data_IF_927987039067
#
_entry.id   IF_927987039067
#
_cell.length_a   1.000
_cell.length_b   1.000
_cell.length_c   1.000
_cell.angle_alpha   90.00
_cell.angle_beta   90.00
_cell.angle_gamma   90.00
#
_symmetry.space_group_name_H-M   'P 1'
#
loop_
_entity.id
_entity.type
_entity.pdbx_description
1 polymer ?
#
# COMPACT_ATOMS: atom_id res chain seq x y z
N UNK A 1 14.38 -4.66 11.96
CA UNK A 1 13.39 -4.20 10.84
C UNK A 1 13.76 -4.52 9.82
N UNK A 2 14.27 -5.52 9.51
CA UNK A 2 14.34 -5.83 8.10
C UNK A 2 14.13 -7.48 8.34
N UNK A 3 12.90 -8.09 7.21
CA UNK A 3 12.53 -9.08 6.47
C UNK A 3 11.81 -9.23 5.69
N UNK A 4 11.15 -8.27 4.61
CA UNK A 4 10.03 -8.21 4.19
C UNK A 4 10.87 -6.88 2.73
N UNK A 5 12.39 -6.95 2.99
CA UNK A 5 13.04 -6.08 1.66
C UNK A 5 13.69 -6.88 1.08
N UNK A 6 14.57 -7.90 1.67
CA UNK A 6 15.78 -8.45 1.12
C UNK A 6 15.65 -10.13 0.29
N UNK A 7 13.70 -10.78 0.07
CA UNK A 7 13.84 -11.61 -0.24
C UNK A 7 13.61 -11.92 -1.61
N UNK A 8 12.91 -10.90 -2.44
CA UNK A 8 12.63 -11.30 -3.87
C UNK A 8 12.53 -10.10 -4.63
N UNK A 9 13.03 -10.86 -5.74
CA UNK A 9 13.20 -10.21 -7.10
C UNK A 9 11.96 -9.07 -7.79
N UNK A 10 10.80 -9.29 -7.18
CA UNK A 10 9.57 -8.30 -7.73
C UNK A 10 9.28 -7.12 -6.51
N UNK A 11 8.41 -6.22 -7.49
CA UNK A 11 7.50 -4.99 -6.38
C UNK A 11 6.89 -5.75 -4.44
N UNK A 12 7.71 -5.78 -3.77
CA UNK A 12 7.14 -6.32 -2.85
C UNK A 12 6.46 -4.83 -1.87
N UNK A 13 6.49 -3.73 -2.18
CA UNK A 13 5.93 -2.61 -1.64
C UNK A 13 4.86 -1.48 -2.49
N UNK A 14 3.85 -1.28 -2.35
CA UNK A 14 2.77 -0.72 -2.89
C UNK A 14 2.49 0.50 -2.43
N UNK A 15 2.60 1.98 -2.59
CA UNK A 15 2.73 3.03 -1.55
C UNK A 15 1.67 3.83 -2.51
N UNK A 16 0.09 4.16 -2.24
CA UNK A 16 -1.02 5.09 -2.94
C UNK A 16 -0.64 6.02 -2.04
N UNK A 17 -0.43 6.95 -2.66
CA UNK A 17 -0.70 8.71 -2.61
C UNK A 17 -1.99 9.63 -2.45
N UNK A 18 -2.25 9.72 -1.39
CA UNK A 18 -3.55 11.06 -1.91
C UNK A 18 -3.19 12.05 -2.64
N UNK A 19 -4.20 12.61 -2.61
CA UNK A 19 -4.12 14.21 -3.85
C UNK A 19 -3.82 15.38 -3.05
N UNK A 20 -2.58 15.45 -2.30
CA UNK A 20 -2.34 16.65 -1.55
C UNK A 20 -1.00 16.97 -1.33
N UNK A 21 -0.20 18.00 -1.22
CA UNK A 21 1.20 18.06 -1.00
C UNK A 21 1.35 17.47 0.13
N UNK A 22 1.25 17.40 1.03
CA UNK A 22 1.73 16.77 2.47
C UNK A 22 2.25 15.00 1.85
N UNK A 23 0.88 14.39 1.36
CA UNK A 23 1.05 13.13 1.02
C UNK A 23 2.35 12.99 -0.30
N UNK A 24 2.77 14.06 -1.19
CA UNK A 24 3.66 14.07 -1.99
C UNK A 24 4.96 14.15 -1.49
N UNK A 25 4.68 15.30 -0.56
CA UNK A 25 6.58 15.10 0.49
C UNK A 25 6.36 13.92 0.83
N UNK A 26 5.73 13.61 1.59
CA UNK A 26 5.75 12.43 2.53
C UNK A 26 6.34 10.89 1.78
N UNK A 27 5.64 11.05 0.76
CA UNK A 27 6.09 9.94 -0.54
C UNK A 27 6.92 9.75 -0.97
N UNK A 28 7.78 10.85 -1.42
CA UNK A 28 9.16 11.53 -1.94
C UNK A 28 10.14 10.95 -0.51
N UNK A 29 10.08 11.55 0.51
CA UNK A 29 10.59 11.02 1.35
C UNK A 29 10.72 9.70 2.13
N UNK A 30 9.64 8.71 1.68
CA UNK A 30 9.74 7.60 2.11
C UNK A 30 10.37 6.96 0.90
N UNK A 31 10.12 6.99 -0.59
CA UNK A 31 10.77 6.29 -1.49
C UNK A 31 12.29 6.40 -1.66
N UNK A 32 12.97 7.92 -0.62
CA UNK A 32 14.20 8.05 -1.14
C UNK A 32 14.77 7.19 -0.07
N UNK A 33 13.93 6.92 1.65
CA UNK A 33 14.98 5.73 2.31
C UNK A 33 14.70 4.74 1.35
N UNK A 34 13.62 4.27 1.11
CA UNK A 34 13.84 2.71 0.43
C UNK A 34 14.40 2.68 -0.37
N UNK A 35 14.73 3.58 -1.30
CA UNK A 35 15.80 3.92 -2.58
C UNK A 35 17.31 3.49 -2.12
N UNK A 36 16.89 3.76 -0.74
CA UNK A 36 18.52 4.26 -0.09
C UNK A 36 18.91 2.42 0.86
N UNK A 37 17.88 1.78 0.50
CA UNK A 37 17.27 0.51 1.50
C UNK A 37 17.60 -0.68 0.31
N UNK A 38 17.62 -0.25 -1.06
CA UNK A 38 17.44 -0.73 -2.37
C UNK A 38 15.96 -1.63 -2.46
N UNK A 39 14.78 -1.40 -1.53
CA UNK A 39 13.75 -1.77 -1.51
C UNK A 39 13.20 -1.46 -2.47
N UNK A 40 12.38 -2.61 -3.48
CA UNK A 40 11.25 -2.51 -4.94
C UNK A 40 9.89 -1.55 -4.46
N UNK A 41 9.78 -0.71 -4.99
CA UNK A 41 8.30 -0.23 -4.75
C UNK A 41 7.61 0.38 -5.94
N UNK A 42 6.47 0.60 -5.50
CA UNK A 42 5.90 1.11 -6.56
C UNK A 42 4.66 2.02 -6.01
N UNK A 43 4.87 3.65 -6.50
CA UNK A 43 3.89 5.21 -6.15
C UNK A 43 2.92 4.74 -7.08
N UNK A 44 1.68 5.17 -6.59
CA UNK A 44 0.17 5.06 -7.45
C UNK A 44 -0.22 6.23 -6.49
N UNK A 45 -0.66 7.23 -7.87
CA UNK A 45 -1.75 8.28 -6.98
C UNK A 45 -3.26 7.97 -7.08
N UNK A 46 -3.66 8.54 -5.45
CA UNK A 46 -4.82 7.92 -5.48
C UNK A 46 -5.84 9.33 -5.32
N UNK A 47 -6.89 9.48 -6.56
CA UNK A 47 -8.00 10.74 -6.09
C UNK A 47 -8.88 9.91 -5.94
N UNK A 48 -9.57 9.07 -6.07
CA UNK A 48 -10.93 8.46 -5.53
C UNK A 48 -11.08 7.16 -4.89
N UNK A 49 -11.75 6.93 -4.05
CA UNK A 49 -12.16 5.63 -2.88
C UNK A 49 -11.57 4.09 -4.19
N UNK A 50 -12.40 4.83 -5.73
CA UNK A 50 -12.32 3.41 -6.96
C UNK A 50 -11.01 3.69 -7.05
N UNK A 51 -9.80 3.93 -6.96
CA UNK A 51 -8.87 4.02 -7.19
C UNK A 51 -8.28 3.41 -6.14
N UNK A 52 -8.34 3.18 -5.16
CA UNK A 52 -8.04 1.81 -4.17
C UNK A 52 -8.46 0.32 -4.56
N UNK A 53 -9.87 0.59 -4.62
CA UNK A 53 -10.53 -0.70 -4.96
C UNK A 53 -9.52 -1.04 -6.53
N UNK A 54 -9.22 -0.65 -7.71
CA UNK A 54 -8.75 -0.68 -8.72
C UNK A 54 -7.22 -1.22 -8.47
N UNK A 55 -6.77 -0.43 -7.76
CA UNK A 55 -5.09 -0.83 -7.33
C UNK A 55 -5.35 -2.19 -6.79
N UNK A 56 -6.16 -2.78 -5.46
CA UNK A 56 -5.93 -3.83 -4.64
C UNK A 56 -6.25 -4.81 -5.64
N UNK A 57 -7.39 -4.87 -6.64
CA UNK A 57 -7.70 -6.12 -7.51
C UNK A 57 -6.62 -6.53 -8.41
N UNK A 58 -5.51 -5.13 -8.68
CA UNK A 58 -4.94 -5.72 -10.00
C UNK A 58 -3.76 -5.95 -9.63
N UNK A 59 -3.32 -5.62 -8.30
CA UNK A 59 -1.96 -6.22 -7.96
C UNK A 59 -2.01 -7.47 -7.07
N UNK A 60 -3.45 -7.51 -6.18
CA UNK A 60 -3.55 -8.85 -5.77
C UNK A 60 -4.18 -9.73 -6.96
N UNK A 61 -4.98 -9.77 -8.07
CA UNK A 61 -5.15 -10.73 -9.21
C UNK A 61 -3.29 -11.34 -9.33
N UNK A 62 -2.55 -10.38 -9.29
CA UNK A 62 -1.02 -10.25 -10.18
C UNK A 62 -0.61 -11.19 -8.63
N UNK A 63 -0.85 -11.06 -7.76
CA UNK A 63 -0.09 -11.93 -6.53
C UNK A 63 -0.77 -13.39 -6.80
N UNK A 64 -1.88 -13.43 -6.57
CA UNK A 64 -1.86 -14.96 -7.25
C UNK A 64 -1.91 -15.58 -8.19
N UNK A 65 -1.66 -14.71 -9.37
CA UNK A 65 -0.94 -15.43 -10.16
C UNK A 65 0.05 -15.84 -10.12
N UNK A 66 0.63 -15.82 -9.06
CA UNK A 66 2.35 -15.78 -8.75
C UNK A 66 3.15 -15.02 -9.93
N UNK A 67 2.91 -13.87 -10.44
CA UNK A 67 3.69 -12.84 -11.24
C UNK A 67 4.19 -11.82 -10.15
N UNK A 68 3.99 -11.10 -8.95
CA UNK A 68 3.99 -10.39 -8.30
C UNK A 68 4.03 -11.04 -6.65
N UNK A 69 4.62 -10.36 -5.86
CA UNK A 69 5.60 -11.03 -4.74
C UNK A 69 4.88 -9.54 -3.37
N UNK A 70 4.09 -9.49 -3.59
CA UNK A 70 3.48 -7.73 -3.11
C UNK A 70 3.05 -8.20 -1.42
N UNK A 71 3.82 -7.96 -0.60
CA UNK A 71 4.06 -7.68 0.82
C UNK A 71 3.62 -6.57 1.86
N UNK A 72 3.39 -5.35 1.11
CA UNK A 72 3.10 -4.46 1.52
C UNK A 72 2.65 -3.47 1.01
N UNK A 73 1.23 -2.73 1.43
CA UNK A 73 0.50 -2.18 1.53
C UNK A 73 0.71 -0.45 1.73
N UNK A 74 0.90 0.65 1.41
CA UNK A 74 1.10 1.63 2.08
C UNK A 74 0.22 3.18 1.84
N UNK A 75 -0.65 3.22 2.59
CA UNK A 75 -1.84 4.38 2.29
C UNK A 75 -1.02 5.55 2.82
N UNK A 76 -0.88 6.86 2.67
CA UNK A 76 -0.56 8.29 2.51
C UNK A 76 -1.35 8.86 2.14
N UNK A 77 -1.86 9.58 3.69
CA UNK A 77 -2.78 10.90 3.95
C UNK A 77 -4.04 10.35 2.88
N UNK A 78 -4.41 8.99 3.13
CA UNK A 78 -5.57 8.21 2.76
C UNK A 78 -6.12 7.54 3.47
N UNK A 79 -7.42 6.70 2.89
CA UNK A 79 -7.79 6.07 3.59
C UNK A 79 -8.77 5.62 5.35
N UNK A 80 -7.74 6.07 5.92
CA UNK A 80 -7.81 6.62 7.32
C UNK A 80 -9.47 6.71 7.86
N UNK A 81 -10.33 7.22 7.13
CA UNK A 81 -11.67 7.24 7.69
C UNK A 81 -12.38 5.93 6.47
N UNK A 82 -11.76 5.09 5.92
CA UNK A 82 -12.57 4.10 5.44
C UNK A 82 -13.12 3.00 5.93
N UNK A 83 -13.60 2.02 5.44
CA UNK A 83 -13.69 0.16 5.91
C UNK A 83 -12.49 -0.22 4.89
N UNK A 84 -11.33 -0.25 5.30
CA UNK A 84 -10.36 -1.13 5.21
C UNK A 84 -10.62 -2.96 4.79
N UNK A 85 -11.42 -3.21 5.72
CA UNK A 85 -11.74 -4.69 5.79
C UNK A 85 -12.85 -4.67 4.41
N UNK A 86 -13.65 -3.40 4.16
CA UNK A 86 -14.76 -3.95 3.33
C UNK A 86 -13.92 -4.00 2.06
N UNK A 87 -13.27 -2.77 1.97
CA UNK A 87 -12.78 -2.38 0.38
C UNK A 87 -11.60 -3.25 0.19
N UNK A 88 -10.86 -4.15 1.31
CA UNK A 88 -9.65 -4.68 0.51
C UNK A 88 -10.20 -6.34 1.15
N UNK A 89 -9.98 -7.31 -0.12
CA UNK A 89 -10.44 -8.24 0.06
C UNK A 89 -9.85 -9.44 0.89
N UNK A 90 -9.34 -8.77 1.89
CA UNK A 90 -8.37 -9.36 3.08
C UNK A 90 -8.68 -10.80 3.64
N UNK A 91 -9.86 -11.08 3.49
CA UNK A 91 -10.97 -12.42 4.13
C UNK A 91 -10.21 -13.71 4.21
N UNK A 92 -9.97 -13.66 2.35
CA UNK A 92 -8.86 -14.86 2.05
C UNK A 92 -7.68 -14.98 2.67
N UNK A 93 -7.14 -16.91 2.79
CA UNK A 93 -5.61 -16.92 2.99
C UNK A 93 -4.79 -16.12 2.46
N UNK A 94 -4.30 -15.25 1.43
CA UNK A 94 -3.43 -14.55 1.03
C UNK A 94 -3.49 -13.33 2.12
N UNK A 95 -4.74 -12.78 2.69
CA UNK A 95 -4.41 -11.37 3.71
C UNK A 95 -3.12 -12.04 4.88
N UNK A 96 -3.11 -13.01 5.14
CA UNK A 96 -2.33 -13.60 6.40
C UNK A 96 -0.49 -13.08 5.80
N UNK A 97 -0.17 -12.69 4.74
CA UNK A 97 1.41 -12.49 4.37
C UNK A 97 1.28 -10.57 3.99
N UNK A 98 0.31 -10.16 3.93
CA UNK A 98 -0.06 -8.51 3.34
C UNK A 98 -0.08 -7.61 4.67
N UNK A 99 0.53 -6.67 4.59
CA UNK A 99 1.21 -6.10 5.83
C UNK A 99 0.28 -4.75 5.54
N UNK A 100 -0.79 -3.78 6.07
CA UNK A 100 -1.46 -2.95 5.61
C UNK A 100 -0.90 -1.61 6.36
N UNK A 101 -0.04 -0.25 5.92
CA UNK A 101 0.13 0.78 6.58
C UNK A 101 -0.98 1.67 6.00
N UNK A 102 -1.51 2.51 7.16
CA UNK A 102 -2.25 3.65 6.77
C UNK A 102 -1.47 4.86 7.55
N UNK A 103 -1.44 6.06 6.79
CA UNK A 103 -0.63 7.00 7.76
C UNK A 103 -1.33 8.34 7.58
N UNK A 104 -2.54 8.76 7.54
CA UNK A 104 -3.40 9.42 7.33
C UNK A 104 -3.84 10.47 8.21
N UNK A 105 -3.34 11.67 8.79
CA UNK A 105 -4.04 12.65 9.36
C UNK A 105 -5.35 13.43 9.01
N UNK A 106 -6.24 12.72 8.42
CA UNK A 106 -7.69 12.71 8.33
C UNK A 106 -8.28 12.37 9.82
N UNK A 107 -9.48 13.25 10.28
CA UNK A 107 -10.18 12.29 11.10
C UNK A 107 -11.83 12.63 11.08
N UNK A 108 -12.67 11.86 11.41
CA UNK A 108 -12.36 10.97 13.02
C UNK A 108 -11.50 9.64 11.74
N UNK A 109 -11.12 8.72 12.50
CA UNK A 109 -10.60 7.32 11.82
C UNK A 109 -12.15 6.42 11.95
N UNK A 110 -11.93 5.62 10.59
CA UNK A 110 -12.87 4.66 11.08
C UNK A 110 -12.15 3.46 11.98
N UNK A 111 -13.10 2.87 12.72
CA UNK A 111 -13.05 1.87 13.76
C UNK A 111 -12.48 0.44 13.83
N UNK A 112 -12.88 0.18 12.54
CA UNK A 112 -13.17 -1.47 11.89
C UNK A 112 -11.50 -1.96 11.43
#
# INVERSE_FOLDING_TARGET
LRKDGEESAGTSTIIGVGASVDSLVSARLLATALSSDHVQYLIVPLLEVSDIEDLVTTYLSRNAAGVADLRSLVFINVAGGLDLLDLLPLHEEWASHILVYVWDCHRPLHVN
#
